data_IF_097331312655
#
_entry.id   IF_097331312655
#
_cell.length_a   1.000
_cell.length_b   1.000
_cell.length_c   1.000
_cell.angle_alpha   90.00
_cell.angle_beta   90.00
_cell.angle_gamma   90.00
#
_symmetry.space_group_name_H-M   'P 1'
#
loop_
_entity.id
_entity.type
_entity.pdbx_description
1 polymer ?
#
# COMPACT_ATOMS: atom_id res chain seq x y z
N UNK A 1 15.08 5.30 -31.65
CA UNK A 1 15.21 4.66 -30.20
C UNK A 1 13.69 5.47 -29.90
N UNK A 2 12.55 5.54 -29.79
CA UNK A 2 11.47 6.21 -29.24
C UNK A 2 11.84 6.29 -27.81
N UNK A 3 11.43 7.88 -27.56
CA UNK A 3 11.30 8.11 -26.20
C UNK A 3 10.51 7.35 -25.29
N UNK A 4 10.64 6.77 -24.50
CA UNK A 4 9.42 6.37 -23.71
C UNK A 4 9.14 7.64 -23.00
N UNK A 5 8.36 8.34 -23.20
CA UNK A 5 7.93 9.82 -23.13
C UNK A 5 8.14 10.10 -21.22
N UNK A 6 8.38 10.97 -21.00
CA UNK A 6 8.32 11.42 -19.61
C UNK A 6 6.86 11.19 -19.12
N UNK A 7 5.89 11.56 -19.66
CA UNK A 7 4.11 11.93 -19.55
C UNK A 7 3.57 9.99 -18.99
N UNK A 8 4.58 8.83 -19.52
CA UNK A 8 4.24 7.89 -19.36
C UNK A 8 4.57 7.26 -17.94
N UNK A 9 5.64 7.96 -17.46
CA UNK A 9 6.38 7.85 -16.14
C UNK A 9 5.59 8.82 -14.92
N UNK A 10 5.18 10.03 -15.16
CA UNK A 10 4.35 10.72 -14.76
C UNK A 10 2.79 10.37 -14.18
N UNK A 11 2.07 9.34 -15.41
CA UNK A 11 0.65 8.54 -15.42
C UNK A 11 0.93 7.75 -14.29
N UNK A 12 2.16 6.84 -14.31
CA UNK A 12 2.48 5.77 -13.31
C UNK A 12 2.54 6.27 -11.99
N UNK A 13 3.22 7.48 -11.55
CA UNK A 13 3.57 8.23 -10.61
C UNK A 13 2.23 8.63 -9.72
N UNK A 14 1.37 8.93 -10.89
CA UNK A 14 0.09 9.79 -10.14
C UNK A 14 -0.39 8.52 -10.23
N UNK A 15 -0.84 7.46 -10.83
CA UNK A 15 -1.62 6.48 -10.80
C UNK A 15 -1.13 5.80 -9.44
N UNK A 16 -0.08 5.11 -8.89
CA UNK A 16 0.32 4.92 -7.55
C UNK A 16 0.38 5.77 -6.41
N UNK A 17 0.30 6.92 -6.64
CA UNK A 17 0.11 8.24 -5.70
C UNK A 17 -1.41 8.13 -5.20
N UNK A 18 -2.61 8.09 -6.40
CA UNK A 18 -3.74 7.93 -6.23
C UNK A 18 -4.26 7.02 -5.42
N UNK A 19 -3.58 5.24 -5.33
CA UNK A 19 -3.84 4.09 -4.22
C UNK A 19 -3.08 4.79 -3.16
N UNK A 20 -2.13 5.20 -3.11
CA UNK A 20 -1.60 5.81 -1.28
C UNK A 20 -2.78 6.65 -0.87
N UNK A 21 -3.42 7.45 -1.51
CA UNK A 21 -4.53 8.28 -1.02
C UNK A 21 -5.31 7.37 -0.74
N UNK A 22 -5.73 6.67 -1.58
CA UNK A 22 -7.54 5.53 -1.24
C UNK A 22 -7.25 4.85 -0.02
N UNK A 23 -6.14 4.20 -0.01
CA UNK A 23 -5.64 3.84 1.50
C UNK A 23 -5.37 3.69 2.68
N UNK A 24 -4.87 5.93 2.30
CA UNK A 24 -5.44 6.44 3.71
C UNK A 24 -6.55 6.26 3.83
N UNK A 25 -7.78 6.94 2.90
CA UNK A 25 -8.72 6.88 3.34
C UNK A 25 -9.26 6.42 4.08
N UNK A 26 -9.42 4.85 3.18
CA UNK A 26 -9.65 3.28 3.89
C UNK A 26 -9.38 2.76 4.96
N UNK A 27 -8.25 3.37 5.41
CA UNK A 27 -7.35 3.12 6.72
C UNK A 27 -8.70 4.23 7.54
N UNK A 28 -8.72 5.30 7.27
CA UNK A 28 -9.38 6.37 8.42
C UNK A 28 -10.86 5.90 8.45
N UNK A 29 -11.63 5.69 7.28
CA UNK A 29 -13.03 5.12 7.25
C UNK A 29 -13.55 3.95 8.33
N UNK A 30 -12.16 2.92 8.11
CA UNK A 30 -12.55 2.09 9.11
C UNK A 30 -12.10 1.94 10.45
N UNK A 31 -11.06 2.67 11.06
CA UNK A 31 -11.38 2.88 12.28
C UNK A 31 -12.30 3.92 12.62
N UNK A 32 -13.10 5.04 11.89
CA UNK A 32 -14.26 5.71 12.45
C UNK A 32 -15.38 5.06 12.04
N UNK A 33 -15.78 4.06 11.56
CA UNK A 33 -16.71 3.13 11.63
C UNK A 33 -17.49 2.88 12.92
N UNK A 34 -18.69 3.39 12.59
CA UNK A 34 -19.60 3.34 13.77
C UNK A 34 -20.55 1.76 14.10
N UNK A 35 -19.92 1.06 12.99
CA UNK A 35 -19.96 -0.70 14.12
C UNK A 35 -19.27 -1.42 13.39
N UNK A 36 -19.53 -2.33 14.15
CA UNK A 36 -18.38 -3.69 13.95
C UNK A 36 -18.80 -4.38 12.72
N UNK A 37 -19.84 -4.26 12.01
CA UNK A 37 -20.47 -4.74 10.96
C UNK A 37 -19.71 -3.98 9.83
N UNK A 38 -20.26 -2.32 9.92
CA UNK A 38 -19.52 -1.07 8.74
C UNK A 38 -17.72 -1.23 9.03
N UNK A 39 -17.08 -1.63 10.37
CA UNK A 39 -15.85 -1.79 10.35
C UNK A 39 -15.43 -2.74 9.44
N UNK A 40 -15.91 -4.21 9.52
CA UNK A 40 -15.59 -5.16 8.75
C UNK A 40 -15.56 -4.87 7.48
N UNK A 41 -16.62 -4.48 6.85
CA UNK A 41 -17.10 -3.99 5.23
C UNK A 41 -15.92 -3.13 5.12
N UNK A 42 -15.42 -2.05 5.59
CA UNK A 42 -14.54 -1.04 5.43
C UNK A 42 -13.02 -1.91 5.17
N UNK A 43 -13.01 -2.59 6.78
CA UNK A 43 -11.18 -3.31 6.39
C UNK A 43 -11.30 -4.58 5.12
N UNK A 44 -12.32 -4.70 4.84
CA UNK A 44 -12.35 -5.51 3.87
C UNK A 44 -11.83 -4.89 2.36
N UNK A 45 -12.61 -4.06 1.95
CA UNK A 45 -11.99 -2.52 0.51
C UNK A 45 -10.74 -2.31 1.44
N UNK A 46 -10.29 -2.26 2.34
CA UNK A 46 -9.07 -1.62 2.68
C UNK A 46 -8.04 -2.83 2.78
N UNK A 47 -8.35 -3.66 2.64
CA UNK A 47 -7.66 -5.08 2.36
C UNK A 47 -7.41 -5.27 0.91
N UNK A 48 -8.77 -4.84 -0.04
CA UNK A 48 -8.29 -5.37 -1.42
C UNK A 48 -7.38 -4.04 -2.19
N UNK A 49 -7.72 -2.95 -1.61
CA UNK A 49 -6.78 -1.76 -2.21
C UNK A 49 -5.64 -1.71 -1.44
N UNK A 50 -4.98 -2.34 -0.29
CA UNK A 50 -3.75 -2.79 -0.20
C UNK A 50 -2.97 -3.43 -0.60
N UNK A 51 -3.50 -4.86 -1.38
CA UNK A 51 -3.40 -5.37 -2.54
C UNK A 51 -3.17 -5.43 -4.17
N UNK A 52 -4.06 -4.38 -4.36
CA UNK A 52 -3.90 -3.71 -5.52
C UNK A 52 -2.67 -2.94 -5.59
N UNK A 53 -2.90 -1.88 -4.59
CA UNK A 53 -0.94 -1.07 -4.44
C UNK A 53 -0.04 -2.00 -4.94
N UNK A 54 0.40 -2.68 -3.89
CA UNK A 54 1.53 -3.55 -4.63
C UNK A 54 1.41 -4.29 -5.53
N UNK A 55 0.49 -4.79 -6.10
CA UNK A 55 0.49 -5.39 -7.43
C UNK A 55 0.52 -4.21 -8.01
N UNK A 56 0.20 -3.21 -7.86
CA UNK A 56 0.43 -1.70 -9.19
C UNK A 56 1.87 -1.60 -9.18
N UNK A 57 2.33 -1.32 -8.00
CA UNK A 57 4.34 -1.25 -7.63
C UNK A 57 4.99 -2.39 -8.24
N UNK A 58 4.79 -3.64 -8.08
CA UNK A 58 5.23 -4.81 -8.42
C UNK A 58 5.66 -4.60 -10.43
N UNK A 59 4.20 -4.45 -10.50
CA UNK A 59 3.47 -4.58 -12.19
C UNK A 59 4.45 -3.02 -12.69
N UNK A 60 4.35 -1.91 -12.47
CA UNK A 60 4.77 -0.46 -12.71
C UNK A 60 5.86 0.31 -12.08
N UNK A 61 6.00 0.04 -10.86
CA UNK A 61 7.08 0.13 -10.43
C UNK A 61 8.51 -0.30 -10.63
N UNK A 62 8.57 -1.40 -9.53
CA UNK A 62 9.88 -2.10 -9.66
C UNK A 62 10.31 -2.86 -10.38
N UNK A 63 10.25 -2.90 -11.91
CA UNK A 63 10.74 -3.37 -12.82
C UNK A 63 11.63 -2.32 -13.75
N UNK A 64 10.85 -1.07 -13.39
CA UNK A 64 11.94 0.14 -13.89
C UNK A 64 13.10 0.80 -13.23
N UNK A 65 12.91 0.37 -11.71
CA UNK A 65 13.58 0.70 -10.99
C UNK A 65 14.82 -0.22 -10.42
N UNK A 66 14.34 -1.37 -10.31
CA UNK A 66 15.53 -2.80 -9.74
C UNK A 66 16.05 -3.43 -10.49
N UNK A 67 17.10 -3.37 -10.19
CA UNK A 67 17.87 -4.69 -10.47
C UNK A 67 18.58 -5.80 -9.02
N UNK A 68 17.64 -6.83 -9.23
CA UNK A 68 17.97 -7.93 -8.24
C UNK A 68 17.66 -8.55 -6.78
N UNK A 69 18.86 -7.23 -6.02
CA UNK A 69 18.61 -7.59 -4.73
C UNK A 69 17.31 -6.71 -3.77
N UNK A 70 16.71 -5.63 -4.45
CA UNK A 70 15.65 -4.92 -3.34
C UNK A 70 14.47 -6.30 -4.02
N UNK A 71 14.23 -6.89 -4.52
CA UNK A 71 13.09 -7.82 -4.97
C UNK A 71 12.68 -8.75 -3.37
N UNK A 72 13.77 -8.97 -3.02
CA UNK A 72 13.76 -9.81 -1.84
C UNK A 72 13.35 -8.89 -0.45
N UNK A 73 14.04 -7.80 -0.32
CA UNK A 73 13.36 -6.89 0.99
C UNK A 73 12.21 -6.91 0.66
N UNK A 74 11.55 -6.41 -0.45
CA UNK A 74 10.12 -5.94 -0.99
C UNK A 74 9.20 -7.50 -1.06
N UNK A 75 9.82 -8.56 -0.98
CA UNK A 75 9.18 -9.52 -0.46
C UNK A 75 8.36 -9.81 0.57
N UNK A 76 9.79 -9.72 1.44
CA UNK A 76 9.66 -9.81 3.17
C UNK A 76 8.20 -8.56 3.08
N UNK A 77 8.66 -7.54 2.83
CA UNK A 77 7.31 -6.49 3.27
C UNK A 77 6.00 -6.89 3.00
N UNK A 78 5.67 -7.13 1.89
CA UNK A 78 4.67 -7.83 1.43
C UNK A 78 3.97 -9.07 1.71
N UNK A 79 5.11 -10.03 2.50
CA UNK A 79 4.75 -10.96 3.44
C UNK A 79 4.57 -10.89 4.51
N UNK A 80 4.89 -9.74 5.60
CA UNK A 80 4.88 -8.84 6.30
C UNK A 80 3.71 -8.11 6.56
N UNK A 81 3.04 -7.50 5.62
CA UNK A 81 1.67 -7.25 5.45
C UNK A 81 0.51 -7.69 5.63
N UNK A 82 0.78 -8.98 4.38
CA UNK A 82 -0.77 -9.79 4.51
C UNK A 82 -0.54 -10.82 5.67
N UNK A 83 -0.12 -11.01 6.35
CA UNK A 83 0.16 -11.94 7.57
C UNK A 83 -0.42 -10.86 9.05
N UNK A 84 -0.20 -9.31 8.75
CA UNK A 84 -0.70 -8.72 9.67
C UNK A 84 -2.26 -8.40 9.14
N UNK A 85 -2.67 -8.33 8.00
CA UNK A 85 -3.88 -8.25 7.58
C UNK A 85 -4.38 -9.81 7.91
N UNK A 86 -3.92 -11.02 7.82
CA UNK A 86 -4.66 -12.05 8.35
C UNK A 86 -4.49 -12.34 9.89
N UNK A 87 -4.09 -11.28 10.64
CA UNK A 87 -4.04 -11.47 12.29
C UNK A 87 -5.06 -10.41 11.99
N UNK A 88 -5.32 -9.45 12.08
CA UNK A 88 -6.40 -8.50 12.04
C UNK A 88 -7.94 -9.20 11.56
N UNK A 89 -8.07 -10.01 10.33
CA UNK A 89 -9.38 -10.59 9.76
C UNK A 89 -9.33 -11.21 11.06
N UNK A 90 -8.58 -11.73 12.00
CA UNK A 90 -8.99 -12.92 13.18
C UNK A 90 -9.63 -11.96 14.35
N UNK A 91 -9.51 -10.65 14.31
CA UNK A 91 -9.50 -10.16 15.94
C UNK A 91 -11.56 -9.57 15.64
N UNK A 92 -11.84 -9.39 16.72
CA UNK A 92 -12.98 -8.66 17.09
C UNK A 92 -13.07 -7.38 16.48
N UNK A 93 -14.21 -7.50 15.85
CA UNK A 93 -13.85 -6.00 15.34
C UNK A 93 -14.25 -4.29 16.21
N UNK A 94 -14.61 -5.26 17.21
CA UNK A 94 -14.84 -4.09 18.50
C UNK A 94 -14.39 -4.10 19.68
N UNK A 95 -13.46 -4.93 19.38
CA UNK A 95 -11.84 -4.81 20.15
C UNK A 95 -10.84 -3.48 20.01
N UNK A 96 -10.57 -3.48 21.18
CA UNK A 96 -9.27 -2.56 21.79
C UNK A 96 -7.85 -2.81 20.26
N UNK A 97 -7.72 -4.56 20.48
CA UNK A 97 -6.67 -5.36 19.59
C UNK A 97 -6.68 -5.15 17.82
N UNK A 98 -8.37 -4.97 17.63
CA UNK A 98 -8.54 -4.41 16.23
C UNK A 98 -7.78 -3.20 16.56
N UNK A 99 -8.41 -2.30 16.84
CA UNK A 99 -8.27 -1.17 16.55
C UNK A 99 -6.42 -1.10 16.72
N UNK A 100 -5.86 -1.00 17.70
CA UNK A 100 -4.48 -1.08 17.44
C UNK A 100 -3.64 -1.77 17.02
N UNK A 101 -3.63 -2.79 16.45
CA UNK A 101 -3.41 -3.74 14.90
C UNK A 101 -3.49 -2.53 13.87
N UNK A 102 -4.75 -2.53 13.70
CA UNK A 102 -5.04 -1.25 12.29
C UNK A 102 -4.09 0.02 12.02
N UNK A 103 -4.15 0.25 13.42
CA UNK A 103 -3.06 1.45 13.89
C UNK A 103 -1.72 1.32 13.57
N UNK A 104 -1.25 0.17 14.13
CA UNK A 104 0.50 -0.31 13.73
C UNK A 104 0.20 -0.30 12.10
N UNK A 105 -0.36 -1.41 11.35
CA UNK A 105 -0.78 -1.61 10.27
C UNK A 105 -0.62 -0.26 9.07
N UNK A 106 -1.34 0.46 9.50
CA UNK A 106 -1.37 2.22 9.20
C UNK A 106 -0.40 2.99 9.07
N UNK A 107 0.42 3.16 10.13
CA UNK A 107 1.79 3.11 10.00
C UNK A 107 2.59 2.58 9.12
N UNK A 108 2.95 0.97 9.97
CA UNK A 108 3.56 0.42 8.38
C UNK A 108 3.69 0.80 7.39
N UNK A 109 2.28 0.89 6.42
CA UNK A 109 1.87 1.01 5.27
C UNK A 109 2.28 2.80 4.36
N UNK A 110 2.63 3.46 5.81
CA UNK A 110 2.25 5.31 5.94
C UNK A 110 4.13 5.27 5.63
N UNK A 111 5.03 4.54 5.84
CA UNK A 111 6.28 4.36 6.54
C UNK A 111 6.84 4.10 4.67
N UNK A 112 6.10 2.92 4.21
CA UNK A 112 6.32 2.01 2.98
C UNK A 112 6.08 2.96 2.04
N UNK A 113 5.00 3.29 1.43
CA UNK A 113 4.37 4.94 0.89
C UNK A 113 5.52 5.89 0.70
N UNK A 114 5.93 6.51 1.78
CA UNK A 114 6.93 7.33 1.52
C UNK A 114 8.17 7.10 1.12
N UNK A 115 8.91 5.79 1.83
CA UNK A 115 9.71 5.41 1.23
C UNK A 115 9.70 5.28 -0.32
N UNK A 116 8.85 4.34 -0.55
CA UNK A 116 8.60 4.22 -2.67
C UNK A 116 8.45 5.73 -3.12
N UNK A 117 7.71 6.51 -2.67
CA UNK A 117 8.13 7.93 -3.14
C UNK A 117 8.94 9.08 -2.85
N UNK A 118 9.54 8.69 -2.12
CA UNK A 118 10.93 8.94 -1.88
C UNK A 118 12.46 8.70 -2.51
N UNK A 119 11.72 7.18 -2.87
CA UNK A 119 13.37 6.51 -3.38
C UNK A 119 13.17 5.96 -4.58
N UNK A 120 12.23 5.37 -4.94
CA UNK A 120 11.83 5.06 -6.54
C UNK A 120 10.98 6.05 -7.33
N UNK A 121 10.00 7.16 -6.53
CA UNK A 121 10.00 7.38 -8.20
C UNK A 121 10.81 8.90 -8.52
N UNK A 122 11.83 8.98 -8.28
CA UNK A 122 12.79 9.85 -8.68
C UNK A 122 13.49 9.50 -9.85
N UNK A 123 13.52 7.94 -9.12
CA UNK A 123 14.26 7.07 -10.60
C UNK A 123 13.35 6.95 -11.90
N UNK A 124 12.01 6.90 -12.18
CA UNK A 124 11.33 6.79 -12.79
C UNK A 124 11.54 7.82 -13.51
N UNK A 125 11.72 9.55 -13.21
CA UNK A 125 11.49 10.85 -13.81
C UNK A 125 13.63 10.80 -13.97
N UNK A 126 14.71 10.42 -13.68
CA UNK A 126 16.00 10.81 -14.05
C UNK A 126 16.23 10.31 -14.54
N UNK A 127 15.86 10.29 -15.92
CA UNK A 127 16.75 9.59 -16.63
C UNK A 127 17.45 10.89 -18.05
#
# INVERSE_FOLDING_TARGET
MTPVSTTANDDVIDYVKAQHLTTRELFTKTLHARTPTERRQCFAELRAALTAQEVSEELLVHPRVRRGRVVEALRDEVDDTKEQLDHIDQLDPASAEFETALTDLQQATEDHTQRVEAEEFPLLTGR
#
